data_IF_893398778326
#
_entry.id   IF_893398778326
#
_cell.length_a   1.000
_cell.length_b   1.000
_cell.length_c   1.000
_cell.angle_alpha   90.00
_cell.angle_beta   90.00
_cell.angle_gamma   90.00
#
_symmetry.space_group_name_H-M   'P 1'
#
loop_
_entity.id
_entity.type
_entity.pdbx_description
1 polymer ?
#
# COMPACT_ATOMS: atom_id res chain seq x y z
N UNK A 1 4.43 -15.93 -4.55
CA UNK A 1 3.86 -15.27 -3.82
C UNK A 1 4.67 -14.42 -3.02
N UNK A 2 3.99 -13.05 -3.71
CA UNK A 2 5.15 -11.53 -3.58
C UNK A 2 4.20 -10.45 -2.32
N UNK A 3 5.00 -9.52 -1.76
CA UNK A 3 4.10 -8.85 -1.15
C UNK A 3 4.94 -7.61 -2.07
N UNK A 4 3.43 -6.62 -2.44
CA UNK A 4 3.42 -5.35 -3.09
C UNK A 4 3.21 -4.37 -1.69
N UNK A 5 4.17 -3.53 -1.50
CA UNK A 5 4.18 -2.27 -0.30
C UNK A 5 4.40 -0.81 -1.23
N UNK A 6 3.36 0.19 -0.48
CA UNK A 6 3.16 1.14 -1.59
C UNK A 6 2.86 1.97 -0.04
N UNK A 7 3.45 3.66 -0.50
CA UNK A 7 2.48 4.49 -0.12
C UNK A 7 1.48 5.19 -0.47
N UNK A 8 0.84 5.86 0.24
CA UNK A 8 -0.23 6.37 -0.49
C UNK A 8 -0.92 7.63 -0.38
N UNK A 9 -1.43 8.30 -0.82
CA UNK A 9 -1.17 10.09 -0.80
C UNK A 9 -3.16 9.45 -1.64
N UNK A 10 -3.33 10.87 -2.44
CA UNK A 10 -4.57 11.55 -2.73
C UNK A 10 -4.80 10.65 -4.32
N UNK A 11 -3.72 10.13 -4.82
CA UNK A 11 -4.01 9.47 -6.13
C UNK A 11 -3.49 7.91 -6.19
N UNK A 12 -4.09 7.11 -6.65
CA UNK A 12 -3.31 5.44 -6.74
C UNK A 12 -2.73 5.18 -8.00
N UNK A 13 -2.88 5.96 -8.59
CA UNK A 13 -2.45 5.97 -10.53
C UNK A 13 -1.01 4.97 -10.02
N UNK A 14 -0.06 5.45 -9.22
CA UNK A 14 1.31 4.61 -9.04
C UNK A 14 1.18 3.41 -8.31
N UNK A 15 0.16 3.21 -7.62
CA UNK A 15 -0.24 1.51 -7.24
C UNK A 15 -0.62 1.18 -8.05
N UNK A 16 -1.59 1.25 -9.23
CA UNK A 16 -2.31 0.55 -9.73
C UNK A 16 -0.98 0.41 -11.37
N UNK A 17 -0.17 1.34 -11.46
CA UNK A 17 0.67 1.19 -12.76
C UNK A 17 1.52 -0.01 -12.21
N UNK A 18 2.06 0.28 -10.91
CA UNK A 18 3.33 -0.88 -10.49
C UNK A 18 2.64 -2.22 -10.37
N UNK A 19 1.61 -2.23 -9.83
CA UNK A 19 0.79 -3.90 -10.02
C UNK A 19 0.40 -4.32 -11.52
N UNK A 20 0.21 -3.55 -12.52
CA UNK A 20 0.73 -3.90 -13.70
C UNK A 20 1.71 -4.15 -14.57
N UNK A 21 2.84 -3.23 -14.30
CA UNK A 21 4.00 -3.24 -14.70
C UNK A 21 4.74 -4.91 -13.96
N UNK A 22 4.49 -5.03 -12.81
CA UNK A 22 5.00 -6.30 -12.33
C UNK A 22 3.90 -7.57 -12.47
N UNK A 23 3.11 -7.50 -13.26
CA UNK A 23 2.24 -9.02 -13.37
C UNK A 23 1.60 -9.34 -11.95
N UNK A 24 1.09 -9.02 -11.43
CA UNK A 24 0.41 -8.75 -9.97
C UNK A 24 -0.35 -10.04 -9.38
N UNK A 25 -0.64 -10.94 -8.97
CA UNK A 25 -1.39 -12.28 -9.10
C UNK A 25 -2.87 -12.19 -8.05
N UNK A 26 -3.57 -12.73 -8.21
CA UNK A 26 -4.44 -13.18 -7.08
C UNK A 26 -4.06 -13.37 -5.60
N UNK A 27 -2.86 -13.90 -5.75
CA UNK A 27 -1.73 -15.15 -4.32
C UNK A 27 -1.18 -13.76 -3.46
N UNK A 28 -0.67 -12.91 -4.43
CA UNK A 28 -0.15 -11.75 -4.30
C UNK A 28 -0.91 -10.91 -2.97
N UNK A 29 -0.40 -10.19 -1.89
CA UNK A 29 -0.48 -9.31 -0.78
C UNK A 29 -0.12 -8.13 -1.36
N UNK A 30 -0.72 -7.08 -0.83
CA UNK A 30 -0.53 -5.41 -1.61
C UNK A 30 -0.86 -4.75 0.08
N UNK A 31 0.08 -4.00 0.34
CA UNK A 31 -0.19 -3.70 1.80
C UNK A 31 0.29 -2.30 1.24
N UNK A 32 -0.76 -0.97 1.65
CA UNK A 32 -0.72 0.31 1.34
C UNK A 32 -0.95 0.76 2.46
N UNK A 33 0.59 1.99 3.11
CA UNK A 33 0.46 2.48 3.73
C UNK A 33 0.25 3.99 3.78
N UNK A 34 -0.79 4.78 4.64
CA UNK A 34 -0.62 6.18 4.80
C UNK A 34 -0.67 6.67 6.06
N UNK A 35 -0.58 7.86 6.18
CA UNK A 35 -0.50 8.56 7.41
C UNK A 35 -1.72 8.69 8.63
N UNK A 36 -2.10 8.65 9.92
CA UNK A 36 -3.47 8.48 10.68
C UNK A 36 -2.82 10.33 11.27
N UNK A 37 -4.01 10.96 10.99
CA UNK A 37 -5.59 10.61 10.84
C UNK A 37 -5.94 10.07 8.91
N UNK A 38 -6.06 9.39 8.31
CA UNK A 38 -6.49 9.21 6.89
C UNK A 38 -7.47 10.55 6.64
N UNK A 39 -6.76 11.03 5.73
CA UNK A 39 -7.72 12.20 4.80
C UNK A 39 -8.68 11.81 4.26
N UNK A 40 -9.42 12.22 4.15
CA UNK A 40 -10.68 12.26 2.83
C UNK A 40 -10.21 11.33 1.57
N UNK A 41 -9.63 12.22 0.81
CA UNK A 41 -8.85 12.19 -0.51
C UNK A 41 -8.21 10.92 -0.24
N UNK A 42 -7.16 10.29 0.64
CA UNK A 42 -6.53 8.85 0.65
C UNK A 42 -7.61 7.93 0.70
N UNK A 43 -9.15 8.18 1.32
CA UNK A 43 -9.85 6.79 1.49
C UNK A 43 -10.64 6.72 0.06
N UNK A 44 -10.96 8.44 -0.79
CA UNK A 44 -11.25 7.98 -2.00
C UNK A 44 -10.29 7.23 -3.06
N UNK A 45 -8.85 7.40 -2.83
CA UNK A 45 -7.88 6.76 -3.71
C UNK A 45 -7.94 5.53 -3.47
N UNK A 46 -8.10 5.18 -1.82
CA UNK A 46 -7.92 3.65 -1.68
C UNK A 46 -9.13 2.96 -1.88
N UNK A 47 -10.59 3.19 -2.41
CA UNK A 47 -11.75 2.55 -2.36
C UNK A 47 -11.21 2.58 -4.39
N UNK A 48 -10.89 3.40 -4.75
CA UNK A 48 -10.10 3.26 -6.03
C UNK A 48 -9.66 2.26 -6.43
N UNK A 49 -8.22 1.81 -5.65
CA UNK A 49 -7.45 1.01 -5.52
C UNK A 49 -8.04 -0.13 -5.22
N UNK A 50 -9.09 -0.58 -4.63
CA UNK A 50 -9.99 -1.71 -4.20
C UNK A 50 -10.71 -1.81 -5.12
N UNK A 51 -11.51 -0.65 -5.82
CA UNK A 51 -12.18 -1.04 -7.47
C UNK A 51 -11.25 -1.88 -8.40
N UNK A 52 -10.35 -1.41 -8.60
CA UNK A 52 -9.43 -1.98 -9.65
C UNK A 52 -9.10 -3.32 -9.02
N UNK A 53 -8.08 -3.41 -8.33
CA UNK A 53 -8.43 -4.84 -7.28
C UNK A 53 -8.86 -5.36 -7.77
N UNK A 54 -10.45 -5.70 -7.01
CA UNK A 54 -11.56 -6.75 -7.44
C UNK A 54 -11.90 -6.97 -8.79
N UNK A 55 -11.88 -5.76 -9.76
CA UNK A 55 -11.90 -5.92 -11.21
C UNK A 55 -10.46 -6.78 -12.07
N UNK A 56 -9.65 -6.53 -11.48
CA UNK A 56 -8.21 -7.16 -11.78
C UNK A 56 -8.42 -8.85 -11.44
N UNK A 57 -9.20 -9.12 -10.43
CA UNK A 57 -9.61 -10.56 -9.89
C UNK A 57 -7.78 -10.12 -9.11
N UNK A 58 -7.21 -9.62 -8.63
CA UNK A 58 -6.05 -9.26 -7.53
C UNK A 58 -6.86 -9.45 -5.73
N UNK A 59 -5.27 -9.60 -4.89
CA UNK A 59 -6.23 -9.72 -3.55
C UNK A 59 -6.49 -8.30 -2.72
N UNK A 60 -7.73 -7.90 -2.57
CA UNK A 60 -7.97 -6.79 -1.57
C UNK A 60 -6.80 -6.05 -1.15
N UNK A 61 -6.62 -5.08 -1.16
CA UNK A 61 -5.38 -4.02 -1.26
C UNK A 61 -5.69 -3.90 0.71
N UNK A 62 -4.27 -3.76 1.81
CA UNK A 62 -4.98 -3.50 3.23
C UNK A 62 -4.35 -2.07 3.13
N UNK A 63 -4.67 -1.29 3.61
CA UNK A 63 -4.73 0.01 4.30
C UNK A 63 -4.29 0.18 5.65
N UNK A 64 -3.29 0.51 6.04
CA UNK A 64 -2.14 0.97 7.35
C UNK A 64 -2.07 2.03 7.42
N UNK A 65 -2.53 2.50 8.68
CA UNK A 65 -2.01 3.57 9.01
C UNK A 65 -0.88 3.85 9.93
N UNK A 66 0.29 4.59 10.06
CA UNK A 66 1.31 5.04 10.73
C UNK A 66 0.88 6.28 11.38
N UNK A 67 1.28 6.20 12.63
CA UNK A 67 1.50 7.60 13.38
C UNK A 67 2.59 8.77 12.68
N UNK A 68 2.46 9.69 13.05
CA UNK A 68 3.83 11.03 12.82
C UNK A 68 4.53 10.69 13.65
N UNK A 69 5.05 9.82 14.68
CA UNK A 69 6.15 9.68 15.26
C UNK A 69 6.50 8.67 14.66
N UNK A 70 8.17 9.09 13.98
CA UNK A 70 9.49 8.37 13.45
C UNK A 70 9.19 6.54 14.27
N UNK A 71 9.67 6.29 15.62
CA UNK A 71 9.69 5.48 16.02
C UNK A 71 8.56 4.23 15.43
N UNK A 72 7.87 5.26 16.48
CA UNK A 72 6.21 3.89 16.57
C UNK A 72 5.81 3.23 14.85
N UNK A 73 6.06 4.46 13.92
CA UNK A 73 5.40 3.97 12.58
C UNK A 73 6.60 2.45 11.76
N UNK A 74 8.03 2.92 12.51
CA UNK A 74 8.92 2.04 12.08
C UNK A 74 8.34 1.17 12.71
N UNK A 75 7.99 0.96 14.22
CA UNK A 75 7.72 -0.89 14.64
C UNK A 75 6.37 -1.15 13.93
N UNK A 76 5.21 -0.31 13.30
CA UNK A 76 4.11 -0.84 12.71
C UNK A 76 4.39 -0.97 11.58
N UNK A 77 5.46 -0.57 10.38
CA UNK A 77 6.20 -1.39 9.22
C UNK A 77 6.54 -2.54 9.43
N UNK A 78 7.64 -2.71 10.87
CA UNK A 78 8.00 -4.27 10.93
C UNK A 78 7.22 -5.31 11.52
N UNK A 79 6.34 -4.96 12.13
CA UNK A 79 5.03 -5.69 12.47
C UNK A 79 3.94 -6.65 11.38
N UNK A 80 3.85 -4.98 10.16
CA UNK A 80 2.63 -5.49 9.41
C UNK A 80 3.49 -6.79 8.20
N UNK A 81 4.20 -6.11 8.04
CA UNK A 81 5.71 -6.74 7.01
C UNK A 81 6.24 -8.03 7.46
N UNK A 82 6.89 -8.73 8.92
CA UNK A 82 7.54 -9.50 9.29
C UNK A 82 7.12 -11.07 8.77
N UNK A 83 5.65 -11.05 8.79
CA UNK A 83 5.17 -12.10 8.30
C UNK A 83 4.93 -12.68 6.65
N UNK A 84 4.85 -11.37 6.31
CA UNK A 84 4.57 -11.21 5.12
C UNK A 84 5.30 -12.12 3.75
N UNK A 85 5.02 -12.89 2.87
CA UNK A 85 5.82 -13.70 1.66
C UNK A 85 6.36 -12.74 1.14
N UNK A 86 8.03 -13.21 1.18
CA UNK A 86 8.89 -12.23 0.05
C UNK A 86 9.32 -12.91 -1.46
N UNK A 87 9.79 -12.23 -2.52
CA UNK A 87 10.05 -10.86 -2.20
C UNK A 87 9.05 -9.70 -2.04
N UNK A 88 9.66 -8.73 -1.22
CA UNK A 88 8.82 -7.23 -1.46
C UNK A 88 9.20 -6.32 -2.65
N UNK A 89 7.82 -5.99 -3.48
CA UNK A 89 8.16 -4.99 -4.65
C UNK A 89 7.59 -3.70 -3.76
N UNK A 90 8.57 -2.83 -3.64
CA UNK A 90 8.29 -1.35 -2.93
C UNK A 90 8.31 -0.31 -3.74
N UNK A 91 7.56 0.44 -3.89
CA UNK A 91 7.14 1.27 -4.66
C UNK A 91 6.86 3.15 -2.97
N UNK A 92 7.94 3.77 -3.70
CA UNK A 92 7.61 4.85 -2.64
C UNK A 92 7.42 6.27 -2.96
N UNK A 93 7.50 6.04 -4.07
CA UNK A 93 7.17 7.71 -5.05
C UNK A 93 5.38 8.08 -4.69
N UNK A 94 4.95 7.62 -4.18
CA UNK A 94 3.82 8.25 -3.69
C UNK A 94 3.24 8.40 -2.59
N UNK A 95 2.73 9.47 -2.21
CA UNK A 95 1.71 9.66 -0.28
C UNK A 95 3.04 11.04 0.17
N UNK A 96 2.96 10.54 1.31
CA UNK A 96 3.23 12.35 2.47
C UNK A 96 5.36 11.72 2.22
N UNK A 97 6.03 12.48 2.24
CA UNK A 97 7.15 12.61 2.03
C UNK A 97 7.54 12.10 3.29
N UNK A 98 7.31 12.18 4.25
CA UNK A 98 7.98 11.65 5.41
C UNK A 98 7.48 10.05 5.38
N UNK A 99 7.24 9.82 4.97
CA UNK A 99 7.26 8.20 4.93
C UNK A 99 7.92 7.58 3.90
N UNK A 100 8.76 8.01 2.69
CA UNK A 100 9.64 7.93 1.57
C UNK A 100 10.58 7.72 1.98
#
# INVERSE_FOLDING_TARGET
MRTFVFTLGFHEDHVIRRLHIHNALREDHIVVFTVRPVATAVKRAFDGLKGFTSRAGLRDPELIELPLNTPDAIYTIINTLRDRPRPFIVDLSGGMRVLA
#
